data_IF_572518155672
#
_entry.id   IF_572518155672
#
_cell.length_a   1.000
_cell.length_b   1.000
_cell.length_c   1.000
_cell.angle_alpha   90.00
_cell.angle_beta   90.00
_cell.angle_gamma   90.00
#
_symmetry.space_group_name_H-M   'P 1'
#
loop_
_entity.id
_entity.type
_entity.pdbx_description
1 polymer ?
#
# COMPACT_ATOMS: atom_id res chain seq x y z
N UNK A 1 24.31 24.25 -27.43
CA UNK A 1 23.65 23.45 -26.69
C UNK A 1 22.28 23.71 -26.86
N UNK A 2 21.35 22.82 -27.02
CA UNK A 2 20.17 23.16 -26.81
C UNK A 2 19.41 23.46 -25.73
N UNK A 3 18.28 24.51 -25.70
CA UNK A 3 17.35 24.84 -23.98
C UNK A 3 17.18 23.79 -23.44
N UNK A 4 16.62 22.47 -23.61
CA UNK A 4 16.54 21.46 -22.98
C UNK A 4 17.63 20.95 -22.25
N UNK A 5 18.72 20.94 -22.85
CA UNK A 5 20.13 20.18 -22.55
C UNK A 5 20.30 21.54 -21.58
N UNK A 6 20.40 22.33 -21.36
CA UNK A 6 21.01 23.34 -20.61
C UNK A 6 19.81 23.24 -19.28
N UNK A 7 18.86 22.95 -19.75
CA UNK A 7 18.00 23.10 -18.53
C UNK A 7 17.67 22.03 -17.43
N UNK A 8 18.02 20.72 -18.16
CA UNK A 8 18.46 19.36 -17.63
C UNK A 8 19.39 19.61 -16.97
N UNK A 9 20.90 20.11 -17.29
CA UNK A 9 21.90 20.69 -16.82
C UNK A 9 21.76 21.06 -15.70
N UNK A 10 20.94 22.11 -15.82
CA UNK A 10 20.80 23.18 -14.54
C UNK A 10 19.76 22.40 -13.24
N UNK A 11 19.03 21.60 -13.66
CA UNK A 11 18.41 20.25 -12.63
C UNK A 11 19.35 19.32 -12.33
N UNK A 12 20.18 18.90 -13.11
CA UNK A 12 21.44 17.77 -12.30
C UNK A 12 22.45 18.79 -11.10
N UNK A 13 22.88 19.61 -11.21
CA UNK A 13 23.58 20.55 -10.79
C UNK A 13 23.12 21.34 -9.71
N UNK A 14 21.69 21.48 -9.48
CA UNK A 14 21.02 21.75 -8.71
C UNK A 14 20.83 20.60 -7.51
N UNK A 15 20.56 19.71 -8.09
CA UNK A 15 20.36 18.47 -7.13
C UNK A 15 21.04 17.61 -7.00
N UNK A 16 22.68 17.69 -6.96
CA UNK A 16 23.96 17.24 -7.06
C UNK A 16 24.77 17.82 -5.66
N UNK A 17 24.38 19.53 -6.19
CA UNK A 17 24.72 20.30 -5.34
C UNK A 17 24.45 20.05 -3.92
N UNK A 18 22.84 20.17 -3.49
CA UNK A 18 22.14 20.01 -2.34
C UNK A 18 22.65 18.76 -1.62
N UNK A 19 22.82 17.44 -2.41
CA UNK A 19 22.68 16.04 -1.93
C UNK A 19 24.39 16.47 -1.10
N UNK A 20 25.59 16.83 -1.99
CA UNK A 20 26.73 16.85 -1.53
C UNK A 20 26.96 18.21 -0.26
N UNK A 21 26.03 19.31 -0.23
CA UNK A 21 25.65 19.94 0.91
C UNK A 21 25.20 18.75 2.09
N UNK A 22 24.08 18.15 1.89
CA UNK A 22 23.96 17.62 2.90
C UNK A 22 25.02 16.31 3.81
N UNK A 23 25.87 15.55 2.51
CA UNK A 23 26.75 15.24 3.13
C UNK A 23 27.93 16.06 3.30
N UNK A 24 28.16 17.12 3.52
CA UNK A 24 29.33 17.97 3.95
C UNK A 24 28.90 18.14 5.60
N UNK A 25 27.44 18.54 5.70
CA UNK A 25 27.06 18.69 6.98
C UNK A 25 26.97 17.19 7.50
N UNK A 26 26.66 16.47 7.18
CA UNK A 26 26.82 14.78 8.24
C UNK A 26 27.93 14.48 8.45
N UNK A 27 29.13 15.06 7.60
CA UNK A 27 30.84 14.95 7.59
C UNK A 27 31.05 15.55 8.64
N UNK A 28 30.84 17.00 9.28
CA UNK A 28 31.05 17.87 10.26
C UNK A 28 30.22 17.85 11.32
N UNK A 29 29.29 16.97 11.58
CA UNK A 29 28.74 16.52 12.49
C UNK A 29 29.65 16.20 13.88
N UNK A 30 29.91 16.88 15.04
CA UNK A 30 31.26 16.57 16.16
C UNK A 30 29.94 15.79 17.45
N UNK A 31 28.60 16.14 17.20
CA UNK A 31 27.95 15.91 18.32
C UNK A 31 26.09 15.29 18.02
N UNK A 32 25.64 14.57 18.96
CA UNK A 32 24.36 14.07 18.85
C UNK A 32 23.38 15.39 18.10
N UNK A 33 23.62 16.34 19.05
CA UNK A 33 22.68 17.45 18.81
C UNK A 33 22.83 18.29 17.09
N UNK A 34 24.02 18.17 17.01
CA UNK A 34 24.39 18.66 15.59
C UNK A 34 23.62 17.66 14.65
N UNK A 35 23.90 16.34 14.43
CA UNK A 35 23.60 15.19 14.46
C UNK A 35 21.47 15.55 13.66
N UNK A 36 21.06 15.46 15.22
CA UNK A 36 19.62 15.46 15.19
C UNK A 36 19.43 16.46 14.45
N UNK A 37 19.68 17.55 14.92
CA UNK A 37 18.99 18.50 13.68
C UNK A 37 19.50 18.83 12.24
N UNK A 38 20.53 18.41 11.88
CA UNK A 38 21.09 18.05 10.52
C UNK A 38 19.78 17.38 9.98
N UNK A 39 19.58 15.87 10.56
CA UNK A 39 18.90 14.56 10.28
C UNK A 39 17.41 15.41 10.09
N UNK A 40 16.99 16.21 11.33
CA UNK A 40 15.48 16.93 11.01
C UNK A 40 15.41 17.36 9.69
N UNK A 41 16.31 18.61 9.67
CA UNK A 41 16.19 19.46 8.08
C UNK A 41 16.32 18.24 6.97
N UNK A 42 17.34 17.47 6.99
CA UNK A 42 17.30 16.41 5.78
C UNK A 42 15.96 16.31 5.41
N UNK A 43 15.60 15.23 6.60
CA UNK A 43 14.18 14.90 6.20
C UNK A 43 12.21 15.76 6.00
N UNK A 44 12.93 16.81 6.62
CA UNK A 44 11.76 18.35 6.31
C UNK A 44 12.04 18.86 4.36
N UNK A 45 12.98 18.40 4.25
CA UNK A 45 13.57 18.57 2.74
C UNK A 45 13.34 17.32 1.75
N UNK A 46 13.55 16.65 2.15
CA UNK A 46 13.32 15.35 1.29
C UNK A 46 11.76 15.51 1.32
N UNK A 47 11.14 15.43 2.17
CA UNK A 47 9.34 15.40 1.50
C UNK A 47 8.92 16.74 1.19
N UNK A 48 10.17 18.08 0.38
CA UNK A 48 9.70 19.20 0.16
C UNK A 48 10.16 19.03 -1.55
N UNK A 49 9.39 18.23 -2.49
CA UNK A 49 10.22 17.97 -3.63
C UNK A 49 11.65 17.81 -3.87
N UNK A 50 12.68 18.68 -3.25
CA UNK A 50 14.06 18.80 -3.39
C UNK A 50 14.70 17.87 -3.70
N UNK A 51 14.37 16.43 -2.93
CA UNK A 51 15.29 15.11 -3.84
C UNK A 51 14.77 14.17 -4.76
N UNK A 52 13.71 14.71 -5.47
CA UNK A 52 12.93 14.17 -6.40
C UNK A 52 13.80 14.10 -7.73
N UNK A 53 13.81 12.84 -8.13
CA UNK A 53 15.17 12.78 -9.59
C UNK A 53 14.48 13.03 -10.47
N UNK A 54 13.98 14.39 -11.58
CA UNK A 54 13.87 14.44 -12.14
C UNK A 54 13.58 13.18 -13.80
N UNK A 55 12.52 12.75 -13.87
CA UNK A 55 12.06 12.10 -15.44
C UNK A 55 13.08 12.47 -16.64
N UNK A 56 13.36 13.59 -16.85
CA UNK A 56 14.21 14.58 -17.45
C UNK A 56 15.70 14.04 -17.66
N UNK A 57 16.24 13.51 -16.85
CA UNK A 57 17.62 13.68 -16.53
C UNK A 57 17.84 12.35 -17.83
N UNK A 58 19.22 12.51 -18.20
CA UNK A 58 19.76 11.34 -18.64
C UNK A 58 20.31 10.28 -17.86
N UNK A 59 20.07 8.88 -17.86
CA UNK A 59 20.57 7.93 -17.02
C UNK A 59 21.91 7.90 -16.41
N UNK A 60 22.83 8.58 -16.68
CA UNK A 60 24.26 9.03 -16.64
C UNK A 60 23.99 9.74 -14.90
N UNK A 61 23.40 11.12 -15.55
CA UNK A 61 22.98 11.98 -14.28
C UNK A 61 22.01 11.14 -12.78
N UNK A 62 21.09 10.38 -13.15
CA UNK A 62 20.36 9.48 -12.50
C UNK A 62 21.10 8.48 -11.34
N UNK A 63 21.91 8.01 -12.42
CA UNK A 63 23.02 7.09 -12.01
C UNK A 63 23.68 7.86 -10.41
N UNK A 64 24.28 9.03 -10.89
CA UNK A 64 25.03 9.88 -10.39
C UNK A 64 24.17 10.34 -9.20
N UNK A 65 23.42 10.80 -8.52
CA UNK A 65 22.47 11.08 -7.46
C UNK A 65 21.98 10.10 -7.13
N UNK A 66 21.72 8.55 -7.25
CA UNK A 66 21.68 7.39 -6.59
C UNK A 66 22.58 7.11 -5.64
N UNK A 67 23.74 7.28 -6.37
CA UNK A 67 25.38 7.30 -5.55
C UNK A 67 25.53 7.98 -4.03
N UNK A 68 24.98 9.14 -4.91
CA UNK A 68 25.04 10.22 -3.93
C UNK A 68 23.88 9.91 -2.46
N UNK A 69 22.70 9.59 -2.98
CA UNK A 69 21.79 9.46 -2.22
C UNK A 69 21.72 7.88 -0.92
N UNK A 70 22.95 6.77 -1.80
CA UNK A 70 23.51 6.28 -0.70
C UNK A 70 24.87 6.30 -0.21
N UNK A 71 25.27 7.19 -0.10
CA UNK A 71 26.34 7.90 0.34
C UNK A 71 25.26 8.91 1.64
N UNK A 72 24.93 9.23 1.68
CA UNK A 72 24.19 9.83 2.88
C UNK A 72 23.60 8.92 3.74
N UNK A 73 22.51 7.80 3.06
CA UNK A 73 22.19 6.73 4.10
C UNK A 73 23.77 6.27 4.72
N UNK A 74 24.73 5.81 3.89
CA UNK A 74 25.62 5.21 4.72
C UNK A 74 26.07 6.12 5.96
N UNK A 75 26.30 7.54 5.35
CA UNK A 75 26.48 8.54 6.90
C UNK A 75 25.71 8.16 7.45
N UNK A 76 24.14 8.39 7.48
CA UNK A 76 23.29 8.31 8.83
C UNK A 76 23.22 7.19 9.45
N UNK A 77 23.68 6.12 8.76
CA UNK A 77 23.81 4.63 9.82
C UNK A 77 25.16 4.58 10.74
N UNK A 78 26.04 5.46 9.85
CA UNK A 78 27.27 5.64 10.96
C UNK A 78 26.96 6.16 11.74
N UNK A 79 26.86 7.54 11.64
CA UNK A 79 26.36 8.96 12.86
C UNK A 79 25.76 8.33 13.82
N UNK A 80 24.54 7.78 13.56
CA UNK A 80 23.84 6.68 14.54
C UNK A 80 24.38 5.85 15.00
N UNK A 81 25.10 5.56 14.33
CA UNK A 81 25.96 3.78 15.34
C UNK A 81 26.98 5.25 16.45
N UNK A 82 27.83 5.84 15.93
CA UNK A 82 28.79 6.62 16.72
C UNK A 82 27.94 7.41 17.83
N UNK A 83 26.95 7.93 17.57
CA UNK A 83 26.25 8.45 18.68
C UNK A 83 25.05 8.11 19.06
N UNK A 84 25.06 6.62 19.65
CA UNK A 84 23.87 6.06 20.21
C UNK A 84 23.86 6.32 21.22
N UNK A 85 22.82 6.96 22.13
CA UNK A 85 22.38 7.88 23.19
C UNK A 85 22.88 6.19 24.23
N UNK A 86 23.75 6.60 25.58
CA UNK A 86 23.65 5.81 26.46
C UNK A 86 22.96 5.25 27.65
N UNK A 87 21.70 5.83 26.87
CA UNK A 87 20.10 6.30 27.94
C UNK A 87 19.41 4.64 27.76
N UNK A 88 20.05 4.17 26.96
CA UNK A 88 19.20 2.53 26.88
C UNK A 88 20.42 1.78 28.07
N UNK A 89 21.04 1.50 28.36
CA UNK A 89 21.87 0.63 29.24
C UNK A 89 21.87 1.11 31.04
N UNK A 90 21.24 1.54 31.45
CA UNK A 90 20.83 2.43 32.89
C UNK A 90 19.83 1.41 33.68
N UNK A 91 18.93 0.72 32.92
CA UNK A 91 17.35 -0.01 33.42
C UNK A 91 17.78 -1.17 34.25
N UNK A 92 18.85 -1.76 33.99
CA UNK A 92 19.33 -3.24 34.13
C UNK A 92 19.44 -3.82 35.55
N UNK A 93 20.38 -2.79 36.41
CA UNK A 93 20.75 -3.02 37.76
C UNK A 93 19.59 -2.56 38.80
N UNK A 94 19.37 -2.71 39.86
CA UNK A 94 18.49 -2.33 41.12
C UNK A 94 17.24 -2.02 40.86
N UNK A 95 16.38 -2.78 41.05
CA UNK A 95 15.57 -2.67 42.52
C UNK A 95 15.17 -4.20 42.99
N UNK A 96 15.14 -4.82 44.16
CA UNK A 96 14.45 -5.89 44.98
C UNK A 96 13.14 -5.35 45.27
N UNK A 97 12.00 -6.54 45.63
CA UNK A 97 10.65 -6.51 45.13
C UNK A 97 9.99 -6.25 46.81
N UNK A 98 9.20 -5.13 46.35
CA UNK A 98 8.91 -4.53 47.24
C UNK A 98 6.80 -4.35 46.85
N UNK A 99 6.48 -4.59 46.94
CA UNK A 99 4.43 -5.97 46.83
C UNK A 99 3.35 -4.01 47.02
N UNK A 100 2.99 -3.29 46.25
CA UNK A 100 2.05 -2.83 46.19
C UNK A 100 0.91 -2.63 44.57
N UNK A 101 -0.22 -2.78 44.71
CA UNK A 101 -1.15 -2.07 43.57
C UNK A 101 -0.82 -1.33 42.64
N UNK A 102 -1.41 -1.75 41.19
CA UNK A 102 -2.22 -0.63 40.33
C UNK A 102 -1.62 0.86 39.86
N UNK A 103 -1.67 0.91 38.72
CA UNK A 103 -2.08 1.74 37.75
C UNK A 103 -1.36 1.86 36.07
N UNK A 104 -2.41 1.65 35.61
CA UNK A 104 -2.80 1.92 33.69
C UNK A 104 -1.60 1.94 33.10
N UNK A 105 -0.98 1.05 31.79
CA UNK A 105 -1.22 0.91 30.84
C UNK A 105 -1.24 1.75 29.72
N UNK A 106 -0.09 2.26 29.23
CA UNK A 106 -0.87 3.42 27.54
C UNK A 106 0.64 3.26 26.58
N UNK A 107 1.49 2.37 27.12
CA UNK A 107 2.71 2.48 26.00
C UNK A 107 2.58 1.54 24.71
N UNK A 108 1.93 0.57 25.16
CA UNK A 108 1.89 -0.48 23.80
C UNK A 108 1.11 -0.40 22.50
N UNK A 109 0.59 0.86 22.10
CA UNK A 109 -0.07 1.59 21.13
C UNK A 109 1.36 2.02 20.11
N UNK A 110 2.74 2.05 21.10
CA UNK A 110 3.77 2.82 20.17
C UNK A 110 4.18 2.08 19.43
N UNK A 111 4.71 0.78 19.91
CA UNK A 111 5.36 -0.55 19.33
C UNK A 111 4.68 -0.81 18.20
N UNK A 112 2.89 -1.24 18.16
CA UNK A 112 2.72 -1.95 17.50
C UNK A 112 2.45 -0.96 15.91
N UNK A 113 2.79 0.02 16.19
CA UNK A 113 2.62 1.34 14.54
C UNK A 113 4.04 1.27 14.31
N UNK A 114 5.82 1.09 14.94
CA UNK A 114 6.47 1.05 14.41
C UNK A 114 7.10 -0.45 13.80
N UNK A 115 6.22 -1.31 14.22
CA UNK A 115 6.43 -2.82 13.36
C UNK A 115 5.67 -2.98 12.25
N UNK A 116 4.33 -2.55 12.18
CA UNK A 116 3.77 -2.08 10.70
C UNK A 116 4.36 -1.19 9.75
N UNK A 117 5.39 0.03 10.18
CA UNK A 117 5.74 0.98 9.12
C UNK A 117 7.13 -0.28 8.63
N UNK A 118 8.03 -0.90 9.84
CA UNK A 118 9.01 -1.52 9.34
C UNK A 118 9.09 -2.50 8.65
N UNK A 119 7.31 -3.35 8.59
CA UNK A 119 7.08 -4.45 8.22
C UNK A 119 6.53 -3.76 6.22
N UNK A 120 6.07 -2.42 6.25
CA UNK A 120 5.87 -1.76 5.27
C UNK A 120 7.40 -1.61 4.12
N UNK A 121 8.45 -1.09 5.13
CA UNK A 121 9.26 -0.98 4.59
C UNK A 121 10.45 -2.21 3.91
N UNK A 122 10.15 -3.36 4.41
CA UNK A 122 10.89 -4.55 4.19
C UNK A 122 9.60 -5.49 2.88
N UNK A 123 8.86 -4.80 2.74
CA UNK A 123 8.04 -5.38 1.68
C UNK A 123 8.30 -4.58 0.51
N UNK A 124 8.24 -3.40 0.52
CA UNK A 124 9.25 -2.77 -0.06
C UNK A 124 10.71 -2.64 -0.79
N UNK A 125 11.31 -3.12 0.17
CA UNK A 125 12.62 -3.49 0.15
C UNK A 125 13.04 -5.10 -1.01
N UNK A 126 12.19 -5.76 -0.76
CA UNK A 126 11.80 -7.04 -0.91
C UNK A 126 11.25 -7.07 -2.41
N UNK A 127 10.37 -6.35 -2.99
CA UNK A 127 9.68 -6.63 -4.24
C UNK A 127 10.96 -5.12 -4.99
N UNK A 128 12.08 -5.10 -4.81
CA UNK A 128 13.25 -4.17 -5.37
C UNK A 128 14.30 -5.45 -6.03
N UNK A 129 14.42 -6.20 -4.77
CA UNK A 129 15.54 -7.52 -5.62
C UNK A 129 15.04 -8.49 -6.12
N UNK A 130 13.43 -8.35 -6.75
CA UNK A 130 13.45 -9.55 -7.97
C UNK A 130 14.08 -8.69 -8.97
N UNK A 131 15.12 -9.36 -9.63
CA UNK A 131 16.41 -8.56 -10.59
C UNK A 131 15.49 -9.14 -11.96
N UNK A 132 15.50 -8.22 -13.21
CA UNK A 132 14.86 -8.09 -14.15
C UNK A 132 15.74 -9.66 -15.15
N UNK A 133 16.05 -10.65 -14.50
CA UNK A 133 16.96 -12.03 -14.90
C UNK A 133 16.13 -13.20 -15.06
N UNK A 134 14.67 -12.78 -16.23
CA UNK A 134 14.42 -14.05 -16.45
C UNK A 134 13.13 -14.05 -17.49
N UNK A 135 12.66 -12.45 -18.17
CA UNK A 135 12.21 -12.26 -19.17
C UNK A 135 12.99 -12.38 -20.47
N UNK A 136 13.70 -13.28 -20.94
CA UNK A 136 13.77 -14.16 -22.54
C UNK A 136 13.70 -15.55 -22.64
N UNK A 137 12.97 -16.20 -22.69
CA UNK A 137 12.80 -17.32 -23.46
C UNK A 137 11.21 -17.89 -23.70
N UNK A 138 10.44 -16.97 -24.51
CA UNK A 138 8.87 -17.44 -24.31
C UNK A 138 8.53 -16.99 -25.81
N UNK A 139 8.98 -16.41 -26.43
CA UNK A 139 8.58 -16.09 -27.87
C UNK A 139 8.81 -16.97 -29.36
N UNK A 140 9.51 -17.66 -29.35
CA UNK A 140 9.46 -18.91 -30.08
C UNK A 140 9.17 -20.20 -29.78
N UNK A 141 8.15 -20.49 -29.90
CA UNK A 141 7.58 -21.49 -29.77
C UNK A 141 6.02 -21.49 -30.59
N UNK A 142 5.79 -20.46 -31.41
CA UNK A 142 4.38 -20.61 -32.37
C UNK A 142 4.82 -19.97 -33.49
N UNK A 143 5.63 -21.26 -34.23
CA UNK A 143 5.59 -21.22 -35.71
C UNK A 143 5.75 -22.41 -35.97
N UNK A 144 4.50 -23.22 -36.76
CA UNK A 144 4.77 -24.43 -36.89
C UNK A 144 3.54 -25.51 -36.95
N UNK A 145 2.36 -25.00 -36.88
CA UNK A 145 1.09 -26.40 -37.03
C UNK A 145 0.24 -25.82 -38.25
N UNK A 146 0.69 -26.51 -39.40
CA UNK A 146 0.01 -26.86 -40.73
C UNK A 146 -1.33 -27.61 -40.48
N UNK A 147 -3.01 -27.07 -41.20
CA UNK A 147 -3.73 -27.44 -41.22
C UNK A 147 -3.60 -28.60 -42.25
N UNK A 148 -4.12 -29.62 -41.47
CA UNK A 148 -4.41 -31.07 -42.25
C UNK A 148 -5.78 -31.36 -42.37
N UNK A 149 -7.00 -31.11 -43.41
CA UNK A 149 -8.08 -31.60 -43.18
C UNK A 149 -8.18 -33.02 -43.87
N UNK A 150 -8.21 -33.67 -43.02
CA UNK A 150 -9.00 -34.86 -43.57
C UNK A 150 -10.28 -35.96 -42.64
N UNK A 151 -11.41 -35.19 -43.09
CA UNK A 151 -13.08 -37.00 -42.20
C UNK A 151 -12.51 -37.87 -42.55
N UNK A 152 -13.33 -38.40 -41.63
CA UNK A 152 -14.12 -39.29 -42.36
C UNK A 152 -14.75 -39.86 -40.83
N UNK A 153 -16.58 -40.77 -41.36
CA UNK A 153 -17.52 -40.89 -40.40
C UNK A 153 -17.58 -41.73 -40.33
N UNK A 154 -18.46 -41.99 -38.79
CA UNK A 154 -19.36 -43.03 -38.49
C UNK A 154 -18.60 -44.01 -37.74
N UNK A 155 -19.63 -44.02 -36.16
CA UNK A 155 -19.84 -45.92 -36.21
C UNK A 155 -20.32 -45.69 -34.69
N UNK A 156 -21.85 -46.44 -34.76
CA UNK A 156 -22.89 -46.32 -33.39
C UNK A 156 -22.20 -47.33 -32.25
N UNK A 157 -22.86 -46.86 -31.61
CA UNK A 157 -23.37 -47.51 -30.04
C UNK A 157 -22.75 -48.99 -29.27
N UNK A 158 -22.21 -48.32 -28.11
CA UNK A 158 -22.73 -49.60 -26.78
C UNK A 158 -22.72 -48.79 -25.83
N UNK A 159 -24.62 -48.97 -25.29
CA UNK A 159 -24.71 -49.45 -23.95
C UNK A 159 -23.82 -49.89 -22.75
N UNK A 160 -23.06 -49.07 -22.13
CA UNK A 160 -22.46 -49.91 -20.77
C UNK A 160 -22.29 -48.77 -19.24
N UNK A 161 -23.12 -49.26 -19.11
CA UNK A 161 -23.52 -48.82 -17.49
C UNK A 161 -22.47 -48.84 -16.59
N UNK A 162 -21.25 -48.03 -16.29
CA UNK A 162 -20.40 -47.80 -15.60
C UNK A 162 -20.67 -46.97 -14.48
N UNK A 163 -21.28 -47.05 -13.14
CA UNK A 163 -21.40 -46.32 -11.97
C UNK A 163 -19.64 -45.62 -11.52
N UNK A 164 -19.90 -44.90 -12.07
CA UNK A 164 -18.58 -43.58 -11.64
C UNK A 164 -18.66 -43.01 -10.35
N UNK A 165 -18.29 -43.84 -9.44
CA UNK A 165 -17.61 -43.13 -8.02
C UNK A 165 -16.60 -41.63 -8.37
N UNK A 166 -17.39 -40.27 -8.92
CA UNK A 166 -16.67 -38.99 -9.00
C UNK A 166 -16.59 -38.55 -8.46
N UNK A 167 -14.95 -39.30 -7.61
CA UNK A 167 -13.60 -39.09 -7.15
C UNK A 167 -14.17 -37.35 -6.97
N UNK A 168 -14.12 -37.06 -5.76
CA UNK A 168 -13.76 -35.46 -4.98
C UNK A 168 -12.18 -34.95 -5.39
N UNK A 169 -12.43 -34.62 -6.78
CA UNK A 169 -11.21 -33.81 -7.29
C UNK A 169 -10.84 -32.56 -6.77
N UNK A 170 -10.72 -32.35 -5.36
CA UNK A 170 -10.48 -31.14 -5.10
C UNK A 170 -9.30 -30.03 -6.27
N UNK A 171 -10.14 -29.23 -6.59
CA UNK A 171 -9.57 -28.26 -8.02
C UNK A 171 -8.12 -27.66 -7.39
N UNK A 172 -6.81 -28.66 -7.00
CA UNK A 172 -5.89 -28.52 -6.45
C UNK A 172 -5.24 -26.84 -7.04
N UNK A 173 -5.49 -26.06 -6.88
CA UNK A 173 -5.37 -24.38 -7.41
C UNK A 173 -3.26 -24.29 -7.24
N UNK A 174 -2.74 -24.05 -8.04
CA UNK A 174 -1.16 -24.44 -7.95
C UNK A 174 -1.15 -23.13 -6.96
N UNK A 175 -0.35 -23.45 -5.90
CA UNK A 175 0.02 -22.60 -4.82
C UNK A 175 0.38 -21.40 -5.39
N UNK A 176 1.51 -21.17 -6.63
CA UNK A 176 1.81 -19.90 -7.47
C UNK A 176 1.03 -19.00 -7.55
N UNK A 177 -0.21 -19.77 -8.56
CA UNK A 177 -1.62 -19.00 -8.85
C UNK A 177 -2.05 -18.11 -7.91
N UNK A 178 -2.45 -18.83 -6.88
CA UNK A 178 -2.79 -18.08 -5.44
C UNK A 178 -2.35 -17.22 -4.92
N UNK A 179 -0.47 -17.17 -5.03
CA UNK A 179 0.62 -15.96 -4.89
C UNK A 179 0.02 -14.53 -5.83
N UNK A 180 0.26 -14.86 -7.10
CA UNK A 180 -0.49 -14.15 -8.29
C UNK A 180 -1.62 -13.21 -7.66
N UNK A 181 -2.66 -13.76 -7.90
CA UNK A 181 -3.94 -12.92 -7.37
C UNK A 181 -3.35 -13.05 -5.54
N UNK A 182 -3.38 -13.08 -4.62
CA UNK A 182 -2.53 -12.20 -3.61
C UNK A 182 -2.17 -10.68 -3.75
N UNK A 183 -0.99 -11.11 -4.82
CA UNK A 183 -0.49 -9.67 -5.16
C UNK A 183 -1.33 -8.72 -6.10
N UNK A 184 -2.40 -9.51 -6.96
CA UNK A 184 -3.31 -8.02 -7.31
C UNK A 184 -4.60 -7.46 -6.23
N UNK A 185 -4.33 -8.37 -5.34
CA UNK A 185 -5.23 -7.81 -3.79
C UNK A 185 -4.07 -6.99 -3.13
N UNK A 186 -3.22 -6.76 -3.41
CA UNK A 186 -2.36 -6.00 -2.45
C UNK A 186 -2.96 -4.75 -1.97
N UNK A 187 -3.71 -3.65 -2.76
CA UNK A 187 -3.77 -2.61 -3.07
C UNK A 187 -5.19 -2.69 -2.03
N UNK A 188 -5.96 -3.41 -2.36
CA UNK A 188 -7.26 -3.85 -1.69
C UNK A 188 -6.64 -4.43 -0.40
N UNK A 189 -6.53 -5.38 -0.10
CA UNK A 189 -5.74 -5.29 1.36
C UNK A 189 -5.33 -4.30 2.13
N UNK A 190 -4.34 -3.60 1.43
CA UNK A 190 -4.45 -2.34 2.50
C UNK A 190 -5.34 -1.49 2.94
N UNK A 191 -6.39 -1.11 1.74
CA UNK A 191 -7.43 -0.22 2.32
C UNK A 191 -8.02 -1.04 3.60
N UNK A 192 -8.62 -2.52 3.40
CA UNK A 192 -9.01 -2.94 4.39
C UNK A 192 -8.48 -2.99 5.28
N UNK A 193 -7.18 -2.84 5.77
CA UNK A 193 -6.24 -3.06 7.27
C UNK A 193 -7.43 -1.38 7.43
N UNK A 194 -7.02 -0.21 6.55
CA UNK A 194 -6.90 1.36 6.89
C UNK A 194 -8.71 1.13 7.58
N UNK A 195 -9.54 0.65 6.67
CA UNK A 195 -10.90 0.46 7.04
C UNK A 195 -11.06 0.17 8.53
N UNK A 196 -10.55 -1.24 8.93
CA UNK A 196 -10.63 -1.97 10.02
C UNK A 196 -9.75 -1.05 11.41
N UNK A 197 -8.74 0.07 10.90
CA UNK A 197 -8.52 1.18 12.07
C UNK A 197 -9.93 2.24 12.31
N UNK A 198 -10.02 2.38 10.90
CA UNK A 198 -10.80 3.88 11.15
C UNK A 198 -12.62 3.13 11.94
N UNK A 199 -12.58 1.58 11.99
CA UNK A 199 -14.00 1.15 12.28
C UNK A 199 -13.26 0.68 14.47
N UNK A 200 -12.21 0.62 14.42
CA UNK A 200 -11.58 0.66 15.68
C UNK A 200 -11.46 2.25 16.42
N UNK A 201 -11.49 3.37 15.50
CA UNK A 201 -11.47 4.49 16.12
C UNK A 201 -13.03 4.67 16.50
N UNK A 202 -14.18 4.38 15.56
CA UNK A 202 -15.27 4.77 15.34
C UNK A 202 -15.84 4.26 16.97
N UNK A 203 -15.17 2.45 16.95
CA UNK A 203 -15.56 2.02 18.16
C UNK A 203 -14.88 2.33 19.88
N UNK A 204 -14.08 2.89 19.45
CA UNK A 204 -13.31 3.63 20.99
C UNK A 204 -14.09 4.76 21.08
N UNK A 205 -14.04 5.75 20.10
CA UNK A 205 -15.43 6.91 20.40
C UNK A 205 -16.70 6.30 20.54
N UNK A 206 -17.49 5.81 20.59
CA UNK A 206 -18.54 4.76 21.04
C UNK A 206 -18.20 4.38 22.71
N UNK A 207 -17.28 3.59 23.25
CA UNK A 207 -16.95 3.67 24.38
C UNK A 207 -17.07 5.28 25.01
N UNK A 208 -15.83 5.89 24.48
CA UNK A 208 -15.99 7.12 25.11
C UNK A 208 -17.79 7.89 25.38
N UNK A 209 -18.33 8.46 24.31
CA UNK A 209 -19.56 8.67 24.61
C UNK A 209 -20.47 7.73 25.42
N UNK A 210 -20.10 6.58 25.76
CA UNK A 210 -21.19 6.03 26.72
C UNK A 210 -20.37 6.27 27.96
N UNK A 211 -19.18 6.18 28.52
CA UNK A 211 -18.77 6.81 29.81
C UNK A 211 -18.89 8.35 30.13
N UNK A 212 -19.59 9.07 28.87
CA UNK A 212 -20.03 10.32 29.43
C UNK A 212 -21.63 10.42 29.51
N UNK A 213 -21.83 9.65 29.64
CA UNK A 213 -23.98 9.13 29.66
C UNK A 213 -24.50 10.17 28.12
N UNK A 214 -23.41 9.89 27.10
CA UNK A 214 -24.12 10.81 25.91
C UNK A 214 -24.97 9.41 25.03
N UNK A 215 -25.73 8.79 25.33
CA UNK A 215 -26.85 7.55 24.51
C UNK A 215 -26.82 7.37 23.15
N UNK A 216 -27.36 8.70 22.76
CA UNK A 216 -27.85 9.22 21.84
C UNK A 216 -26.61 9.02 20.28
N UNK A 217 -25.15 9.97 21.35
CA UNK A 217 -24.34 9.73 20.09
C UNK A 217 -23.48 8.54 19.64
N UNK A 218 -23.53 7.84 21.28
CA UNK A 218 -23.12 6.53 21.01
C UNK A 218 -23.78 5.18 20.42
N UNK A 219 -25.15 5.88 20.46
CA UNK A 219 -25.76 4.85 19.65
C UNK A 219 -25.14 4.76 18.00
N UNK A 220 -25.13 6.62 18.09
CA UNK A 220 -24.94 6.34 16.42
C UNK A 220 -23.26 5.68 15.56
N UNK A 221 -22.42 6.17 16.46
CA UNK A 221 -20.93 5.60 16.60
C UNK A 221 -20.84 4.40 16.36
N UNK A 222 -21.93 2.71 17.31
CA UNK A 222 -22.32 2.24 17.23
C UNK A 222 -22.36 1.38 15.87
N UNK A 223 -23.50 1.93 15.25
CA UNK A 223 -24.03 1.59 14.12
C UNK A 223 -23.13 1.99 13.14
N UNK A 224 -22.31 2.99 13.02
CA UNK A 224 -21.57 2.97 12.10
C UNK A 224 -20.41 1.84 12.14
N UNK A 225 -19.81 1.86 13.34
CA UNK A 225 -18.65 0.70 13.74
C UNK A 225 -19.34 -0.68 13.35
N UNK A 226 -20.57 -1.06 13.64
CA UNK A 226 -21.06 -2.19 12.82
C UNK A 226 -21.14 -1.96 11.49
N UNK A 227 -21.79 -1.56 10.53
CA UNK A 227 -21.72 -0.71 9.45
C UNK A 227 -20.26 -1.35 9.01
N UNK A 228 -19.33 -0.43 9.28
CA UNK A 228 -17.95 -0.63 8.86
C UNK A 228 -17.50 -1.70 8.96
N UNK A 229 -17.35 -2.61 10.49
CA UNK A 229 -17.17 -4.44 10.41
C UNK A 229 -18.13 -5.19 9.28
N UNK A 230 -19.39 -5.13 9.12
CA UNK A 230 -19.98 -5.24 7.93
C UNK A 230 -19.07 -5.53 6.54
N UNK A 231 -19.16 -4.44 5.77
CA UNK A 231 -18.05 -3.25 4.68
C UNK A 231 -16.98 -4.53 4.59
N UNK A 232 -16.02 -4.68 5.99
CA UNK A 232 -14.83 -5.25 5.96
C UNK A 232 -14.76 -6.86 5.59
N UNK A 233 -15.75 -7.43 6.58
CA UNK A 233 -15.63 -8.92 6.76
C UNK A 233 -16.52 -9.43 5.24
N UNK A 234 -17.43 -8.23 4.66
CA UNK A 234 -17.70 -9.30 3.11
C UNK A 234 -16.54 -9.05 2.29
N UNK A 235 -15.88 -7.73 2.30
CA UNK A 235 -15.29 -7.96 1.05
C UNK A 235 -13.78 -8.76 1.29
N UNK A 236 -13.57 -8.92 2.71
CA UNK A 236 -12.25 -9.89 3.26
C UNK A 236 -12.67 -11.04 2.64
N UNK A 237 -14.22 -11.50 3.04
CA UNK A 237 -14.47 -12.90 2.49
C UNK A 237 -14.33 -12.89 0.66
N UNK A 238 -14.50 -12.22 0.15
CA UNK A 238 -14.96 -12.20 -1.11
C UNK A 238 -13.25 -12.22 -2.15
N UNK A 239 -12.22 -11.32 -1.00
CA UNK A 239 -10.72 -11.35 -1.69
C UNK A 239 -10.44 -12.63 -1.17
N UNK A 240 -10.48 -13.57 -0.28
CA UNK A 240 -10.43 -15.11 -0.09
C UNK A 240 -10.64 -15.83 -0.77
N UNK A 241 -12.05 -15.51 -1.09
CA UNK A 241 -12.98 -16.02 -2.29
C UNK A 241 -11.87 -16.23 -3.57
N UNK A 242 -12.05 -15.09 -3.96
CA UNK A 242 -11.31 -15.34 -5.64
C UNK A 242 -9.68 -15.75 -5.39
N UNK A 243 -9.13 -15.47 -4.25
CA UNK A 243 -7.50 -16.06 -4.14
C UNK A 243 -7.97 -17.31 -4.12
N UNK A 244 -8.51 -18.09 -3.60
CA UNK A 244 -9.01 -19.92 -4.22
C UNK A 244 -9.70 -19.88 -5.84
N UNK A 245 -10.27 -19.11 -5.98
CA UNK A 245 -11.39 -19.49 -6.93
C UNK A 245 -10.56 -19.21 -7.97
N UNK A 246 -10.42 -17.60 -8.38
CA UNK A 246 -9.57 -17.11 -9.31
C UNK A 246 -10.85 -16.37 -10.34
N UNK A 247 -11.80 -16.47 -9.85
CA UNK A 247 -13.20 -15.46 -10.03
C UNK A 247 -12.77 -14.13 -9.80
N UNK A 248 -11.99 -13.03 -10.56
CA UNK A 248 -12.33 -12.06 -10.44
C UNK A 248 -12.95 -11.01 -10.87
N UNK A 249 -14.27 -11.24 -11.99
CA UNK A 249 -15.48 -10.77 -12.18
C UNK A 249 -16.59 -10.63 -10.98
N UNK A 250 -16.60 -11.82 -10.20
CA UNK A 250 -17.39 -12.34 -9.10
C UNK A 250 -16.97 -11.34 -7.78
N UNK A 251 -15.44 -11.57 -7.80
CA UNK A 251 -15.67 -10.53 -6.67
C UNK A 251 -15.35 -9.08 -7.19
N UNK A 252 -15.28 -8.84 -8.02
CA UNK A 252 -15.55 -7.07 -8.53
C UNK A 252 -16.86 -6.48 -8.75
N UNK A 253 -17.90 -7.18 -9.39
CA UNK A 253 -19.12 -7.59 -9.46
C UNK A 253 -20.08 -7.40 -7.74
N UNK A 254 -19.59 -8.27 -6.80
CA UNK A 254 -20.19 -8.90 -5.22
C UNK A 254 -19.48 -7.54 -3.95
N UNK A 255 -18.14 -7.01 -4.44
CA UNK A 255 -18.00 -5.73 -3.80
C UNK A 255 -18.18 -4.54 -4.51
N UNK A 256 -18.54 -4.64 -5.37
CA UNK A 256 -19.05 -3.44 -5.83
C UNK A 256 -20.44 -3.12 -5.01
N UNK A 257 -21.35 -4.36 -5.61
CA UNK A 257 -22.16 -4.37 -4.65
C UNK A 257 -22.31 -3.70 -3.11
N UNK A 258 -21.73 -4.41 -2.28
CA UNK A 258 -21.25 -3.95 -0.96
C UNK A 258 -20.80 -2.49 -0.85
N UNK A 259 -20.16 -2.12 -1.97
CA UNK A 259 -19.89 -0.32 -1.65
C UNK A 259 -20.84 0.31 -2.41
N UNK A 260 -22.24 0.27 -3.10
CA UNK A 260 -22.79 0.85 -3.80
C UNK A 260 -23.76 2.04 -2.98
N UNK A 261 -23.87 2.81 -3.35
CA UNK A 261 -24.62 3.87 -2.49
C UNK A 261 -25.90 3.87 -1.80
N UNK A 262 -26.68 2.66 -2.36
CA UNK A 262 -27.94 2.27 -2.11
C UNK A 262 -27.75 0.99 -1.01
N UNK A 263 -26.70 0.99 -0.77
CA UNK A 263 -26.07 -0.34 0.76
C UNK A 263 -26.58 0.74 1.94
N UNK A 264 -27.49 -0.16 2.83
CA UNK A 264 -27.64 0.65 4.31
C UNK A 264 -26.20 0.75 5.08
N UNK A 265 -25.55 -0.12 5.21
CA UNK A 265 -23.95 0.18 5.66
C UNK A 265 -23.48 1.40 5.39
N UNK A 266 -23.25 1.42 3.54
CA UNK A 266 -22.68 2.80 2.89
C UNK A 266 -23.21 3.86 3.74
N UNK A 267 -24.70 3.72 3.42
CA UNK A 267 -25.15 4.86 3.81
C UNK A 267 -25.48 5.09 5.72
N UNK A 268 -25.39 4.68 6.41
CA UNK A 268 -24.84 4.97 7.67
C UNK A 268 -23.19 5.30 7.45
N UNK A 269 -22.44 4.76 7.23
CA UNK A 269 -21.26 5.35 6.90
C UNK A 269 -21.12 6.43 6.64
N UNK A 270 -22.08 6.93 5.48
CA UNK A 270 -21.74 8.73 4.60
C UNK A 270 -22.31 9.54 5.54
N UNK A 271 -23.31 9.41 6.82
CA UNK A 271 -23.40 10.05 7.52
C UNK A 271 -21.87 10.58 8.25
N UNK A 272 -21.26 9.91 8.89
CA UNK A 272 -19.98 10.78 9.18
C UNK A 272 -18.63 11.37 8.07
N UNK A 273 -18.16 12.21 8.29
CA UNK A 273 -17.12 13.06 7.85
C UNK A 273 -15.74 12.06 7.54
N UNK A 274 -15.69 12.04 6.10
CA UNK A 274 -15.00 11.38 5.62
C UNK A 274 -14.78 10.14 5.07
N UNK A 275 -15.77 9.49 5.10
CA UNK A 275 -16.08 8.41 5.00
C UNK A 275 -16.70 8.02 3.45
N UNK A 276 -17.52 9.15 3.07
CA UNK A 276 -17.85 9.15 1.19
C UNK A 276 -16.76 8.84 0.49
N UNK A 277 -15.78 10.05 0.52
CA UNK A 277 -14.31 9.87 -0.18
C UNK A 277 -13.65 8.35 0.21
N UNK A 278 -13.61 8.15 0.99
CA UNK A 278 -12.76 6.79 1.65
C UNK A 278 -13.74 5.55 0.89
N UNK A 279 -15.05 5.34 1.16
CA UNK A 279 -15.81 4.21 0.78
C UNK A 279 -15.17 4.27 -1.28
N UNK A 280 -15.46 5.53 -1.91
CA UNK A 280 -15.20 5.98 -3.10
C UNK A 280 -13.84 5.51 -3.79
N UNK A 281 -12.95 5.41 -2.53
CA UNK A 281 -11.36 5.22 -2.84
C UNK A 281 -11.51 3.40 -2.81
N UNK A 282 -11.96 2.83 -1.97
CA UNK A 282 -11.86 1.20 -1.81
C UNK A 282 -12.46 0.74 -2.72
N UNK A 283 -13.84 1.56 -3.91
CA UNK A 283 -14.59 1.04 -4.97
C UNK A 283 -13.53 1.03 -5.79
N UNK A 284 -13.07 2.08 -5.99
CA UNK A 284 -12.21 2.12 -7.30
C UNK A 284 -11.27 1.25 -7.48
N UNK A 285 -10.43 1.09 -5.93
CA UNK A 285 -9.42 -0.04 -5.62
C UNK A 285 -9.88 -1.61 -6.62
N UNK A 286 -11.16 -1.80 -6.00
CA UNK A 286 -11.65 -3.25 -6.24
C UNK A 286 -11.58 -3.18 -7.68
N UNK A 287 -12.30 -2.26 -8.69
CA UNK A 287 -12.67 -2.15 -9.73
C UNK A 287 -11.27 -2.17 -10.15
N UNK A 288 -10.24 -1.63 -10.35
CA UNK A 288 -9.03 -1.87 -11.01
C UNK A 288 -8.20 -3.23 -10.52
N UNK A 289 -8.62 -3.58 -9.26
CA UNK A 289 -8.16 -5.23 -9.27
C UNK A 289 -7.79 -6.10 -10.27
N UNK A 290 -6.56 -6.58 -10.13
CA UNK A 290 -5.75 -7.43 -11.91
C UNK A 290 -5.79 -6.72 -12.40
N UNK A 291 -5.68 -5.36 -13.20
CA UNK A 291 -4.79 -4.96 -13.78
C UNK A 291 -3.31 -4.48 -13.33
N UNK A 292 -2.65 -5.79 -13.72
CA UNK A 292 -0.95 -5.79 -13.48
C UNK A 292 -0.38 -4.56 -14.07
N UNK A 293 0.23 -3.14 -13.32
CA UNK A 293 1.63 -2.46 -13.43
C UNK A 293 1.33 -1.74 -14.10
N UNK A 294 0.19 -1.21 -14.50
CA UNK A 294 -0.03 0.32 -15.68
C UNK A 294 -0.38 1.47 -14.66
N UNK A 295 -1.47 1.08 -13.17
CA UNK A 295 -1.74 1.65 -12.41
C UNK A 295 -1.21 2.52 -10.98
N UNK A 296 0.08 1.72 -11.11
CA UNK A 296 0.51 1.92 -9.69
C UNK A 296 1.89 2.91 -9.72
N UNK A 297 1.64 3.71 -10.82
CA UNK A 297 2.33 5.33 -10.76
C UNK A 297 1.20 6.31 -10.57
N UNK A 298 0.00 6.31 -10.70
CA UNK A 298 -0.80 7.25 -10.61
C UNK A 298 -1.36 7.10 -9.04
N UNK A 299 -1.39 6.33 -8.35
CA UNK A 299 -2.00 5.76 -7.09
C UNK A 299 -0.87 6.63 -5.48
N UNK A 300 0.27 6.28 -6.22
CA UNK A 300 1.12 6.38 -5.10
C UNK A 300 1.15 7.78 -4.68
N UNK A 301 0.17 8.51 -5.10
CA UNK A 301 -0.31 9.77 -4.26
C UNK A 301 -1.27 10.40 -3.40
N UNK A 302 -2.38 9.44 -3.14
CA UNK A 302 -3.66 9.22 -2.80
C UNK A 302 -3.75 8.41 -1.86
N UNK A 303 -2.11 7.75 -1.21
CA UNK A 303 -1.93 7.47 0.28
C UNK A 303 -1.35 8.53 1.33
N UNK A 304 -1.57 9.82 0.98
CA UNK A 304 -1.01 10.96 1.31
C UNK A 304 -2.25 11.57 2.47
N UNK A 305 -3.67 10.98 2.53
CA UNK A 305 -4.38 11.49 3.21
C UNK A 305 -4.63 10.99 4.66
N UNK A 306 -4.15 10.19 5.20
CA UNK A 306 -4.13 9.94 6.55
C UNK A 306 -3.42 11.04 7.16
N UNK A 307 -3.81 11.96 6.73
CA UNK A 307 -3.39 13.46 7.42
C UNK A 307 -4.51 14.20 7.57
N UNK A 308 -5.25 14.32 8.85
CA UNK A 308 -6.35 15.64 8.88
C UNK A 308 -6.29 16.57 8.21
N UNK A 309 -7.62 16.95 7.40
CA UNK A 309 -7.91 17.95 6.36
C UNK A 309 -7.79 19.05 6.14
N UNK A 310 -7.28 19.16 5.27
CA UNK A 310 -7.27 20.93 5.07
C UNK A 310 -6.96 21.06 3.45
N UNK A 311 -8.10 21.67 2.99
CA UNK A 311 -7.72 22.74 1.76
C UNK A 311 -7.23 21.96 0.08
N UNK A 312 -7.37 20.33 0.59
CA UNK A 312 -6.58 19.58 -0.45
C UNK A 312 -7.86 18.87 -1.33
N UNK A 313 -9.23 18.51 -1.13
CA UNK A 313 -10.57 18.11 -1.84
C UNK A 313 -10.32 17.99 -2.71
N UNK A 314 -10.77 20.04 -2.53
CA UNK A 314 -10.99 20.57 -4.32
C UNK A 314 -9.73 20.16 -5.31
N UNK A 315 -8.67 19.99 -4.91
CA UNK A 315 -7.27 19.58 -6.09
C UNK A 315 -7.62 18.00 -6.67
N UNK A 316 -8.29 17.46 -5.67
CA UNK A 316 -8.15 15.74 -6.15
C UNK A 316 -9.68 15.49 -6.76
N UNK A 317 -10.72 16.10 -6.98
CA UNK A 317 -11.69 16.60 -7.67
C UNK A 317 -11.31 16.73 -8.97
N UNK A 318 -11.17 17.94 -9.19
CA UNK A 318 -10.16 18.43 -10.55
C UNK A 318 -9.28 17.45 -11.35
N UNK A 319 -8.08 16.72 -10.29
CA UNK A 319 -7.83 15.82 -11.02
C UNK A 319 -8.40 14.53 -11.43
N UNK A 320 -9.48 14.06 -10.83
CA UNK A 320 -10.40 12.75 -10.78
C UNK A 320 -10.86 13.25 -12.60
N UNK A 321 -12.05 14.46 -12.43
CA UNK A 321 -12.25 15.04 -14.09
C UNK A 321 -11.38 15.13 -14.95
N UNK A 322 -9.92 15.74 -14.66
CA UNK A 322 -8.95 15.88 -15.75
C UNK A 322 -8.39 14.54 -16.31
N UNK A 323 -8.19 13.51 -15.60
CA UNK A 323 -7.65 11.72 -15.93
C UNK A 323 -9.26 11.21 -16.34
N UNK A 324 -10.64 11.40 -16.21
CA UNK A 324 -11.66 11.11 -16.80
C UNK A 324 -11.90 11.66 -18.33
N UNK A 325 -11.53 12.91 -18.62
CA UNK A 325 -11.24 13.55 -19.92
C UNK A 325 -10.44 12.92 -20.70
N UNK A 326 -9.21 12.17 -20.26
CA UNK A 326 -8.42 11.63 -21.29
C UNK A 326 -9.00 10.30 -21.78
N UNK A 327 -9.66 9.36 -21.14
CA UNK A 327 -10.20 8.05 -21.47
C UNK A 327 -11.37 8.28 -22.22
N UNK A 328 -11.82 9.63 -22.83
CA UNK A 328 -13.01 9.55 -23.27
C UNK A 328 -12.50 9.81 -25.24
N UNK A 329 -11.47 10.30 -25.62
CA UNK A 329 -11.26 10.33 -26.91
C UNK A 329 -10.13 9.54 -27.70
N UNK A 330 -10.94 8.10 -27.49
CA UNK A 330 -10.62 6.99 -28.58
C UNK A 330 -11.70 7.00 -29.58
#
# INVERSE_FOLDING_TARGET
>A
MGKRAQAEMKSFMLAEKRRLEVIEQFNKCESHEEFSKSLKKYEEKKGKKFFVISSKLTEYHVQRLRKLDEEISQLKTKLKKQFSSPSEHVQLQQISPTKVEIVTSSEQILDELALAQEMQEYLLSRQLNLGDDKIVLVKEMIAGIEISERGYEGSQHSDVTFSSEEDMQESFVAPRTKREREVDLLQVKAQLRALKLKQEELEATYQEKLDKGKQEQADKYQKASKAAKNIYGEISRLAEQYINDGNLDAFKSNSQSMLAEDNDNVKILQEHRGWKLFLTNLLALVCTAGLAQAGYSLYKGQLSWLKPATDAGKKVEDLYTSINTIAVTA
#
